data_IF_562807402441
#
_entry.id   IF_562807402441
#
_cell.length_a   1.000
_cell.length_b   1.000
_cell.length_c   1.000
_cell.angle_alpha   90.00
_cell.angle_beta   90.00
_cell.angle_gamma   90.00
#
_symmetry.space_group_name_H-M   'P 1'
#
loop_
_entity.id
_entity.type
_entity.pdbx_description
1 polymer ?
#
# COMPACT_ATOMS: atom_id res chain seq x y z
N UNK A 1 -4.90 22.96 -12.15
CA UNK A 1 -4.36 23.50 -11.21
C UNK A 1 -4.64 22.72 -10.11
N UNK A 2 -3.47 21.87 -10.23
CA UNK A 2 -3.99 20.54 -8.52
C UNK A 2 -2.72 20.75 -8.04
N UNK A 3 -1.69 21.31 -8.68
CA UNK A 3 0.15 21.13 -8.38
C UNK A 3 0.16 21.71 -6.91
N UNK A 4 -0.10 22.67 -6.40
CA UNK A 4 0.12 23.28 -5.15
C UNK A 4 -0.47 22.75 -4.31
N UNK A 5 -1.45 21.65 -4.47
CA UNK A 5 -1.87 20.43 -3.36
C UNK A 5 -0.97 19.34 -3.39
N UNK A 6 0.54 19.10 -3.97
CA UNK A 6 0.81 17.75 -4.05
C UNK A 6 2.15 17.87 -3.60
N UNK A 7 2.23 17.68 -2.04
CA UNK A 7 3.57 17.67 -1.34
C UNK A 7 4.66 16.43 -1.55
N UNK A 8 6.10 16.44 -2.42
CA UNK A 8 6.85 15.48 -2.01
C UNK A 8 7.66 15.42 -0.80
N UNK A 9 7.60 14.31 -0.05
CA UNK A 9 8.21 14.03 1.18
C UNK A 9 10.02 13.20 0.21
N UNK A 10 10.41 13.40 0.62
CA UNK A 10 12.01 12.85 0.61
C UNK A 10 12.11 11.57 1.86
N UNK A 11 12.09 10.42 1.07
CA UNK A 11 12.70 9.31 1.93
C UNK A 11 13.95 9.08 2.17
N UNK A 12 14.73 8.79 3.00
CA UNK A 12 16.14 8.45 3.30
C UNK A 12 16.48 7.11 1.87
N UNK A 13 17.84 7.27 1.87
CA UNK A 13 17.93 5.87 0.89
C UNK A 13 17.78 4.52 1.64
N UNK A 14 17.40 3.76 1.09
CA UNK A 14 17.46 2.55 1.55
C UNK A 14 16.75 2.53 3.33
N UNK A 15 15.68 2.78 2.96
CA UNK A 15 14.48 3.61 4.04
C UNK A 15 13.17 2.19 4.02
N UNK A 16 12.95 1.08 3.65
CA UNK A 16 11.93 0.59 3.13
C UNK A 16 10.68 0.54 4.43
N UNK A 17 11.63 0.89 5.82
CA UNK A 17 10.46 1.20 7.11
C UNK A 17 9.49 1.67 6.99
N UNK A 18 10.07 3.21 5.85
CA UNK A 18 9.73 4.53 6.48
C UNK A 18 8.47 4.59 5.13
N UNK A 19 8.75 3.76 4.09
CA UNK A 19 7.52 3.63 2.94
C UNK A 19 6.44 2.64 3.42
N UNK A 20 5.34 3.30 3.14
CA UNK A 20 4.34 2.35 3.40
C UNK A 20 3.71 1.84 2.71
N UNK A 21 4.01 2.19 1.44
CA UNK A 21 3.62 0.94 0.10
C UNK A 21 4.32 -0.64 0.41
N UNK A 22 5.82 -0.46 0.96
CA UNK A 22 6.31 -1.88 1.34
C UNK A 22 5.49 -2.32 2.28
N UNK A 23 4.96 -1.92 3.28
CA UNK A 23 4.19 -2.55 4.50
C UNK A 23 2.64 -3.07 3.60
N UNK A 24 2.49 -2.26 2.73
CA UNK A 24 1.01 -2.50 2.03
C UNK A 24 1.12 -4.14 1.33
N UNK A 25 2.23 -3.89 0.64
CA UNK A 25 2.90 -4.98 -0.20
C UNK A 25 3.29 -6.49 0.80
N UNK A 26 3.66 -6.05 2.06
CA UNK A 26 4.29 -7.48 2.70
C UNK A 26 2.18 -7.88 3.31
N UNK A 27 1.73 -7.33 3.34
CA UNK A 27 0.34 -7.53 3.97
C UNK A 27 -0.46 -7.76 2.75
N UNK A 28 -0.66 -7.22 1.35
CA UNK A 28 -0.61 -8.54 0.19
C UNK A 28 0.17 -9.32 -0.15
N UNK A 29 0.98 -9.94 -0.07
CA UNK A 29 1.75 -10.93 -0.07
C UNK A 29 1.45 -11.99 0.79
N UNK A 30 1.16 -11.45 2.00
CA UNK A 30 1.25 -12.29 3.71
C UNK A 30 -0.72 -12.78 3.36
N UNK A 31 -1.30 -12.11 2.52
CA UNK A 31 -2.98 -12.07 2.18
C UNK A 31 -3.25 -12.76 1.21
N UNK A 32 -2.92 -12.76 -0.09
CA UNK A 32 -2.80 -12.97 -1.16
C UNK A 32 -2.05 -14.25 -2.62
N UNK A 33 -0.80 -14.24 -1.81
CA UNK A 33 -0.01 -14.78 -1.94
C UNK A 33 0.53 -16.00 -1.03
N UNK A 34 0.29 -15.88 -0.33
CA UNK A 34 1.22 -16.62 0.91
C UNK A 34 0.75 -18.40 0.77
N UNK A 35 2.07 -19.33 0.16
CA UNK A 35 1.13 -20.49 0.22
C UNK A 35 0.45 -20.82 -1.03
N UNK A 36 0.23 -20.04 -1.75
CA UNK A 36 -0.31 -20.47 -3.23
C UNK A 36 0.59 -20.55 -4.81
N UNK A 37 0.04 -21.57 -4.92
CA UNK A 37 1.04 -22.03 -6.22
C UNK A 37 0.10 -21.13 -7.35
N UNK A 38 0.66 -20.29 -8.37
CA UNK A 38 -0.03 -19.68 -9.38
C UNK A 38 0.97 -20.53 -10.57
N UNK A 39 -0.08 -20.90 -11.85
CA UNK A 39 0.00 -21.96 -12.91
C UNK A 39 0.70 -21.26 -13.97
N UNK A 40 -0.04 -19.40 -13.98
CA UNK A 40 0.21 -18.56 -15.13
C UNK A 40 0.55 -17.63 -14.08
N UNK A 41 1.24 -16.18 -14.97
CA UNK A 41 1.31 -15.00 -14.44
C UNK A 41 -0.41 -14.12 -14.44
N UNK A 42 -1.21 -14.44 -15.66
CA UNK A 42 -2.61 -14.47 -14.86
C UNK A 42 -3.31 -14.61 -13.87
N UNK A 43 -2.91 -15.80 -13.38
CA UNK A 43 -3.61 -15.89 -12.03
C UNK A 43 -3.03 -15.29 -10.75
N UNK A 44 -1.71 -15.00 -10.77
CA UNK A 44 -0.59 -13.80 -9.87
C UNK A 44 -1.40 -12.63 -9.80
N UNK A 45 -1.09 -12.04 -11.33
CA UNK A 45 -1.93 -10.97 -11.36
C UNK A 45 -3.54 -10.57 -11.02
N UNK A 46 -4.59 -11.75 -11.49
CA UNK A 46 -5.90 -11.73 -11.09
C UNK A 46 -5.90 -11.65 -9.46
N UNK A 47 -5.14 -12.20 -8.67
CA UNK A 47 -5.20 -12.40 -7.55
C UNK A 47 -4.87 -11.55 -6.41
N UNK A 48 -3.76 -10.67 -7.31
CA UNK A 48 -3.73 -9.16 -6.64
C UNK A 48 -4.49 -8.11 -6.45
N UNK A 49 -5.11 -8.08 -7.77
CA UNK A 49 -6.15 -7.50 -8.14
C UNK A 49 -7.50 -7.81 -7.51
N UNK A 50 -7.70 -8.68 -7.15
CA UNK A 50 -8.76 -8.96 -6.42
C UNK A 50 -8.59 -8.67 -4.71
N UNK A 51 -7.60 -8.82 -4.53
CA UNK A 51 -6.88 -8.22 -3.07
C UNK A 51 -7.19 -6.58 -2.76
N UNK A 52 -6.36 -6.28 -3.83
CA UNK A 52 -6.70 -4.61 -4.17
C UNK A 52 -8.20 -4.48 -4.01
N UNK A 53 -8.89 -4.78 -4.81
CA UNK A 53 -10.44 -4.63 -4.43
C UNK A 53 -11.10 -4.80 -3.04
N UNK A 54 -10.89 -6.06 -2.62
CA UNK A 54 -10.94 -6.08 -1.59
C UNK A 54 -10.45 -4.56 -0.36
N UNK A 55 -8.93 -4.54 -0.52
CA UNK A 55 -8.87 -2.92 0.43
C UNK A 55 -9.25 -1.84 -0.28
N UNK A 56 -9.93 -1.58 -1.90
CA UNK A 56 -10.77 -0.65 -1.88
C UNK A 56 -12.20 -0.73 -1.38
N UNK A 57 -13.00 -1.81 -0.53
CA UNK A 57 -14.10 -2.14 -0.40
C UNK A 57 -13.92 -1.28 1.74
N UNK A 58 -13.03 -1.73 1.85
CA UNK A 58 -12.01 -2.10 3.33
C UNK A 58 -10.69 -0.86 3.63
N UNK A 59 -11.52 0.42 3.58
CA UNK A 59 -10.01 1.42 3.61
C UNK A 59 -9.55 1.01 5.13
N UNK A 60 -10.14 0.64 6.13
CA UNK A 60 -9.84 0.39 7.56
C UNK A 60 -8.50 -0.54 7.58
N UNK A 61 -8.12 -0.97 6.39
CA UNK A 61 -6.93 -2.24 6.40
C UNK A 61 -5.75 -1.30 5.87
N UNK A 62 -6.07 -0.39 5.24
CA UNK A 62 -4.82 0.44 4.22
C UNK A 62 -4.72 1.55 5.40
N UNK A 63 -5.87 2.40 5.98
CA UNK A 63 -5.61 3.52 6.80
C UNK A 63 -4.56 2.93 8.19
N UNK A 64 -5.10 1.59 8.90
CA UNK A 64 -3.52 1.08 9.50
C UNK A 64 -2.02 1.29 8.96
N UNK A 65 -2.10 1.07 7.96
CA UNK A 65 -0.51 0.83 7.54
C UNK A 65 -0.28 2.20 6.96
N UNK A 66 -0.76 3.08 7.13
CA UNK A 66 -0.42 4.44 6.63
C UNK A 66 -0.74 5.32 7.67
N UNK A 67 -0.71 4.93 9.16
CA UNK A 67 -1.38 5.50 9.91
C UNK A 67 -0.16 6.39 10.63
N UNK A 68 1.15 6.36 10.39
CA UNK A 68 2.31 7.23 10.32
C UNK A 68 2.06 8.47 9.98
N UNK A 69 2.19 7.75 8.29
CA UNK A 69 2.26 9.15 7.61
C UNK A 69 0.67 9.89 7.80
N UNK A 70 -0.30 9.32 7.73
CA UNK A 70 -1.53 9.81 8.32
C UNK A 70 -1.48 11.18 9.52
N UNK A 71 -0.46 10.62 10.52
CA UNK A 71 -0.46 11.44 11.35
C UNK A 71 0.68 12.33 11.13
N UNK A 72 1.63 12.50 10.43
CA UNK A 72 2.98 13.27 9.96
C UNK A 72 1.87 14.27 9.07
N UNK A 73 1.27 13.88 8.38
CA UNK A 73 0.60 15.07 7.70
C UNK A 73 -0.58 15.33 7.96
N UNK A 74 -1.32 15.49 8.75
CA UNK A 74 -2.30 15.55 9.74
C UNK A 74 -2.47 17.14 9.74
N UNK A 75 -1.09 17.82 10.23
CA UNK A 75 -0.93 19.19 10.20
C UNK A 75 -0.55 19.92 8.67
N UNK A 76 -1.92 19.52 7.72
CA UNK A 76 -1.87 20.75 6.94
C UNK A 76 -3.37 20.96 6.77
N UNK A 77 -3.98 21.68 7.51
CA UNK A 77 -5.10 22.22 7.19
C UNK A 77 -5.48 23.17 8.54
#
# INVERSE_FOLDING_TARGET
>A
MNVDRLTIERLPAFSPDYNPIEKLWKNTKKDSTHLKYFKTFEDLHTSVINTFKNYMQDAGKILCVMKKMREDFAIAV
#
